data_IF_343667423577
#
_entry.id   IF_343667423577
#
_cell.length_a   1.000
_cell.length_b   1.000
_cell.length_c   1.000
_cell.angle_alpha   90.00
_cell.angle_beta   90.00
_cell.angle_gamma   90.00
#
_symmetry.space_group_name_H-M   'P 1'
#
loop_
_entity.id
_entity.type
_entity.pdbx_description
1 polymer ?
#
# COMPACT_ATOMS: atom_id res chain seq x y z
N UNK A 1 21.21 -7.17 -1.57
CA UNK A 1 19.24 -7.48 -1.19
C UNK A 1 19.06 -8.56 -0.22
N UNK A 2 18.08 -8.77 0.16
CA UNK A 2 17.70 -9.87 0.87
C UNK A 2 17.21 -10.85 0.12
N UNK A 3 18.01 -11.97 0.51
CA UNK A 3 17.81 -13.34 -0.38
C UNK A 3 16.95 -14.55 -0.11
N UNK A 4 16.50 -14.47 1.04
CA UNK A 4 15.33 -15.15 1.72
C UNK A 4 14.16 -15.06 0.53
N UNK A 5 13.63 -16.18 0.40
CA UNK A 5 12.18 -16.68 -0.02
C UNK A 5 10.79 -15.59 0.82
N UNK A 6 9.68 -16.12 -0.15
CA UNK A 6 8.71 -16.21 0.38
C UNK A 6 8.34 -14.44 0.95
N UNK A 7 8.83 -13.38 0.74
CA UNK A 7 8.76 -12.32 1.28
C UNK A 7 8.80 -11.25 0.04
N UNK A 8 8.49 -9.77 -0.31
CA UNK A 8 9.04 -8.57 -1.18
C UNK A 8 10.17 -8.12 -0.49
N UNK A 9 10.65 -8.11 0.84
CA UNK A 9 11.33 -7.36 1.33
C UNK A 9 10.85 -6.30 1.84
N UNK A 10 11.71 -5.30 2.64
CA UNK A 10 11.57 -4.56 3.56
C UNK A 10 11.10 -3.62 3.07
N UNK A 11 9.94 -2.24 3.87
CA UNK A 11 9.69 -1.04 2.79
C UNK A 11 11.22 -0.26 2.80
N UNK A 12 11.12 0.41 1.76
CA UNK A 12 12.25 1.33 0.92
C UNK A 12 12.67 2.60 2.13
N UNK A 13 13.24 2.76 2.41
CA UNK A 13 14.24 3.81 3.42
C UNK A 13 12.92 5.21 3.12
N UNK A 14 12.66 5.73 2.03
CA UNK A 14 11.68 6.71 1.87
C UNK A 14 10.29 6.42 1.41
N UNK A 15 10.28 5.49 1.53
CA UNK A 15 8.41 5.11 1.60
C UNK A 15 7.97 4.43 3.17
N UNK A 16 6.63 4.99 3.49
CA UNK A 16 5.81 4.44 4.84
C UNK A 16 4.76 3.55 3.90
N UNK A 17 4.61 2.09 4.71
CA UNK A 17 3.76 1.14 4.50
C UNK A 17 2.92 1.36 5.64
N UNK A 18 1.29 1.27 5.29
CA UNK A 18 0.09 0.80 6.22
C UNK A 18 -0.29 -0.57 5.54
N UNK A 19 -1.50 -1.29 6.49
CA UNK A 19 -2.01 -2.58 6.04
C UNK A 19 -3.52 -1.35 6.27
N UNK A 20 -4.73 -1.54 5.42
CA UNK A 20 -6.05 -0.85 5.49
C UNK A 20 -7.11 -1.89 5.38
N UNK A 21 -8.03 -2.06 6.59
CA UNK A 21 -9.03 -3.36 6.05
C UNK A 21 -9.59 -3.32 4.70
N UNK A 22 -9.64 -4.49 4.61
CA UNK A 22 -10.91 -5.34 3.46
C UNK A 22 -11.71 -5.72 3.61
N UNK A 23 -13.32 -5.59 4.61
CA UNK A 23 -14.00 -6.30 5.46
C UNK A 23 -14.82 -6.81 4.20
N UNK A 24 -14.95 -6.76 2.66
CA UNK A 24 -15.39 -7.33 2.15
C UNK A 24 -14.94 -8.54 1.52
N UNK A 25 -13.43 -8.94 2.00
CA UNK A 25 -12.80 -10.33 1.77
C UNK A 25 -12.16 -10.78 2.88
N UNK A 26 -12.81 -10.08 4.38
CA UNK A 26 -12.42 -10.80 5.49
C UNK A 26 -10.95 -10.77 5.93
N UNK A 27 -10.26 -9.75 5.39
CA UNK A 27 -8.80 -9.23 5.63
C UNK A 27 -8.74 -7.78 6.38
N UNK A 28 -8.37 -8.12 7.59
CA UNK A 28 -8.28 -7.30 8.75
C UNK A 28 -6.68 -6.63 9.16
N UNK A 29 -6.25 -5.79 9.32
CA UNK A 29 -5.20 -4.84 9.64
C UNK A 29 -5.04 -5.38 10.92
N UNK A 30 -5.79 -6.07 11.84
CA UNK A 30 -5.68 -6.13 13.13
C UNK A 30 -4.98 -7.55 13.15
N UNK A 31 -4.82 -8.50 12.34
CA UNK A 31 -4.52 -9.41 11.59
C UNK A 31 -3.38 -9.43 10.54
N UNK A 32 -2.41 -8.45 10.76
CA UNK A 32 -1.17 -8.11 9.93
C UNK A 32 -1.78 -8.48 8.60
N UNK A 33 -3.22 -8.78 7.92
CA UNK A 33 -3.54 -8.38 6.72
C UNK A 33 -4.24 -7.67 6.63
N UNK A 34 -4.07 -7.32 4.81
CA UNK A 34 -4.88 -5.90 4.29
C UNK A 34 -4.65 -5.36 3.19
N UNK A 35 -5.01 -4.33 2.43
CA UNK A 35 -4.90 -3.74 1.08
C UNK A 35 -3.45 -3.17 1.67
N UNK A 36 -2.52 -3.35 1.47
CA UNK A 36 -0.76 -2.71 1.02
C UNK A 36 -1.21 -1.24 0.67
N UNK A 37 -1.12 0.02 1.47
CA UNK A 37 -1.27 1.59 0.75
C UNK A 37 0.25 2.15 1.49
N UNK A 38 0.79 2.41 0.02
CA UNK A 38 2.61 3.37 -0.06
C UNK A 38 2.11 4.87 0.29
N UNK A 39 3.03 5.51 1.29
CA UNK A 39 3.02 6.90 1.18
C UNK A 39 4.80 7.25 0.69
N UNK A 40 5.34 8.30 0.19
CA UNK A 40 6.69 8.56 -0.26
C UNK A 40 6.69 9.26 -1.29
N UNK A 41 7.98 10.62 -1.21
CA UNK A 41 8.84 11.29 -2.49
C UNK A 41 8.52 10.80 -3.82
N UNK A 42 8.61 8.71 -3.78
CA UNK A 42 8.67 7.91 -4.70
C UNK A 42 7.56 7.66 -5.36
N UNK A 43 6.33 8.07 -4.70
CA UNK A 43 5.11 7.77 -4.83
C UNK A 43 4.79 9.03 -6.18
N UNK A 44 4.04 8.31 -7.20
CA UNK A 44 3.58 9.43 -8.42
C UNK A 44 2.40 10.15 -7.66
N UNK A 45 2.66 11.80 -8.16
CA UNK A 45 1.79 12.54 -7.65
C UNK A 45 -0.05 12.32 -8.23
N UNK A 46 -0.07 11.49 -9.37
CA UNK A 46 -1.50 11.53 -9.92
C UNK A 46 -1.29 10.83 -10.86
N UNK A 47 -2.43 10.45 -11.84
CA UNK A 47 -2.83 10.16 -13.58
C UNK A 47 -2.75 11.74 -14.13
N UNK A 48 -1.63 11.53 -15.31
CA UNK A 48 -1.61 13.10 -16.25
C UNK A 48 -3.14 13.20 -16.64
N UNK A 49 -3.71 14.61 -16.68
CA UNK A 49 -4.54 15.20 -16.55
C UNK A 49 -5.59 14.77 -16.10
N UNK A 50 -5.69 13.67 -15.61
CA UNK A 50 -7.11 12.89 -14.93
C UNK A 50 -7.13 12.86 -13.14
N UNK A 51 -7.57 14.06 -12.72
CA UNK A 51 -7.66 13.78 -10.92
C UNK A 51 -8.64 12.91 -10.96
N UNK A 52 -9.73 12.45 -11.41
CA UNK A 52 -10.85 11.41 -10.90
C UNK A 52 -9.95 10.56 -10.92
N UNK A 53 -9.59 9.64 -11.65
CA UNK A 53 -8.66 8.59 -11.50
C UNK A 53 -7.54 8.69 -10.71
N UNK A 54 -7.20 9.90 -10.18
CA UNK A 54 -5.91 10.11 -8.91
C UNK A 54 -6.72 10.15 -7.61
N UNK A 55 -7.72 10.18 -7.82
CA UNK A 55 -8.44 10.73 -6.35
C UNK A 55 -8.99 9.39 -6.11
N UNK A 56 -9.57 8.58 -6.79
CA UNK A 56 -9.90 6.81 -7.07
C UNK A 56 -8.46 6.04 -6.17
N UNK A 57 -7.41 6.55 -6.35
CA UNK A 57 -5.88 5.90 -6.01
C UNK A 57 -5.53 6.48 -5.10
N UNK A 58 -5.31 7.47 -4.77
CA UNK A 58 -4.86 8.70 -3.98
C UNK A 58 -5.52 9.36 -3.05
N UNK A 59 -5.58 8.49 -1.37
CA UNK A 59 -6.76 9.26 -0.58
C UNK A 59 -5.70 10.85 0.11
N UNK A 60 -7.09 11.16 0.42
CA UNK A 60 -7.11 12.56 1.08
C UNK A 60 -5.77 13.21 1.93
N UNK A 61 -5.04 12.10 2.73
CA UNK A 61 -3.85 12.08 3.33
C UNK A 61 -2.61 11.63 2.71
N UNK A 62 -2.48 11.77 1.42
CA UNK A 62 -1.41 11.09 0.18
C UNK A 62 -1.41 9.58 0.27
N UNK A 63 -2.18 8.90 0.65
CA UNK A 63 -1.72 7.28 0.76
C UNK A 63 -2.26 6.96 -0.76
N UNK A 64 -1.13 5.91 -1.25
CA UNK A 64 -1.41 5.50 -2.59
C UNK A 64 -2.13 4.43 -2.31
N UNK A 65 -3.65 3.95 -2.64
CA UNK A 65 -3.97 2.67 -2.67
C UNK A 65 -3.46 1.57 -3.97
N UNK A 66 -2.90 0.56 -3.39
CA UNK A 66 -2.08 -0.33 -4.73
C UNK A 66 -3.63 -1.31 -5.30
N UNK A 67 -4.68 -1.63 -4.32
CA UNK A 67 -5.47 -2.63 -4.49
C UNK A 67 -4.86 -4.48 -4.64
N UNK A 68 -3.62 -4.43 -4.05
CA UNK A 68 -3.01 -5.45 -3.62
C UNK A 68 -2.93 -5.50 -1.94
N UNK A 69 -3.28 -7.09 -1.77
CA UNK A 69 -3.49 -7.50 -0.65
C UNK A 69 -1.86 -8.57 -0.43
N UNK A 70 -1.90 -7.57 1.41
CA UNK A 70 -0.03 -8.18 1.83
C UNK A 70 -0.73 -8.43 3.34
N UNK A 71 0.41 -9.24 4.11
CA UNK A 71 0.87 -9.66 5.17
C UNK A 71 2.10 -9.03 6.16
N UNK A 72 1.64 -8.69 6.73
CA UNK A 72 3.48 -8.48 7.95
C UNK A 72 3.36 -9.85 8.11
N UNK A 73 4.97 -10.48 8.04
CA UNK A 73 5.42 -11.38 9.12
C UNK A 73 6.09 -10.74 10.21
N UNK A 74 5.94 -11.85 11.48
CA UNK A 74 6.46 -11.32 12.51
C UNK A 74 8.20 -11.36 12.46
#
# INVERSE_FOLDING_TARGET
GDHVPEHVGPPVACCCVKLVDVPEMEYYASNNQGEVCVKGTNVFVGYYKNPEKTAEVVDEHGWHHTGDIGMWLP
#
